data_IF_633588281992
#
_entry.id   IF_633588281992
#
_cell.length_a   1.000
_cell.length_b   1.000
_cell.length_c   1.000
_cell.angle_alpha   90.00
_cell.angle_beta   90.00
_cell.angle_gamma   90.00
#
_symmetry.space_group_name_H-M   'P 1'
#
loop_
_entity.id
_entity.type
_entity.pdbx_description
1 polymer ?
#
# COMPACT_ATOMS: atom_id res chain seq x y z
N UNK A 1 -33.91 83.55 8.75
CA UNK A 1 -32.81 82.69 9.33
C UNK A 1 -34.36 81.19 9.79
N UNK A 2 -34.20 80.66 8.43
CA UNK A 2 -34.87 79.33 8.64
C UNK A 2 -35.12 78.05 7.45
N UNK A 3 -34.02 78.12 7.12
CA UNK A 3 -33.59 77.46 5.42
C UNK A 3 -32.48 76.38 6.40
N UNK A 4 -32.12 76.10 7.45
CA UNK A 4 -30.83 75.43 8.43
C UNK A 4 -31.53 73.99 8.78
N UNK A 5 -32.62 73.96 9.20
CA UNK A 5 -32.87 72.55 10.78
C UNK A 5 -33.61 71.80 9.41
N UNK A 6 -34.16 71.99 8.01
CA UNK A 6 -34.69 70.58 7.65
C UNK A 6 -33.43 69.91 6.41
N UNK A 7 -32.03 70.52 6.05
CA UNK A 7 -30.85 69.76 5.98
C UNK A 7 -30.36 68.63 6.90
N UNK A 8 -30.08 68.99 8.09
CA UNK A 8 -29.99 68.52 9.43
C UNK A 8 -30.85 66.97 9.64
N UNK A 9 -31.90 67.43 9.61
CA UNK A 9 -32.77 66.23 9.95
C UNK A 9 -32.58 65.11 8.70
N UNK A 10 -32.78 65.43 7.31
CA UNK A 10 -32.40 64.45 6.35
C UNK A 10 -31.38 63.76 6.07
N UNK A 11 -30.15 64.48 6.96
CA UNK A 11 -28.89 64.14 7.12
C UNK A 11 -28.63 62.81 8.06
N UNK A 12 -29.51 63.14 8.97
CA UNK A 12 -29.54 62.01 10.24
C UNK A 12 -30.75 61.12 10.04
N UNK A 13 -31.68 61.17 9.02
CA UNK A 13 -32.05 59.91 8.69
C UNK A 13 -31.65 59.36 7.70
N UNK A 14 -30.39 59.87 7.11
CA UNK A 14 -29.45 58.41 5.93
C UNK A 14 -28.58 58.16 6.61
N UNK A 15 -28.33 58.44 8.00
CA UNK A 15 -26.74 57.85 8.61
C UNK A 15 -27.42 56.62 9.58
N UNK A 16 -28.96 56.88 9.69
CA UNK A 16 -29.62 55.67 10.80
C UNK A 16 -29.95 54.20 9.57
N UNK A 17 -29.94 54.51 8.51
CA UNK A 17 -30.00 53.60 7.57
C UNK A 17 -28.78 52.42 6.95
N UNK A 18 -28.63 51.29 7.41
CA UNK A 18 -27.40 50.46 7.21
C UNK A 18 -26.30 50.74 7.75
N UNK A 19 -25.98 49.61 9.00
CA UNK A 19 -25.55 48.61 8.25
C UNK A 19 -26.43 47.46 8.55
N UNK A 20 -26.77 47.18 7.63
CA UNK A 20 -27.26 46.08 7.22
C UNK A 20 -26.03 45.03 7.32
N UNK A 21 -25.59 44.42 8.55
CA UNK A 21 -24.08 43.97 8.51
C UNK A 21 -24.15 42.71 7.49
N UNK A 22 -23.40 42.60 6.99
CA UNK A 22 -23.16 41.32 5.98
C UNK A 22 -22.54 40.04 7.12
N UNK A 23 -23.16 39.13 7.63
CA UNK A 23 -23.08 38.15 8.29
C UNK A 23 -21.88 37.53 7.30
N UNK A 24 -20.59 37.45 7.39
CA UNK A 24 -19.82 36.65 6.81
C UNK A 24 -19.95 35.53 7.22
N UNK A 25 -20.27 34.41 6.27
CA UNK A 25 -19.88 32.91 7.00
C UNK A 25 -18.77 33.00 7.65
N UNK A 26 -18.49 32.97 8.64
CA UNK A 26 -16.95 32.88 9.10
C UNK A 26 -16.63 30.75 9.01
N UNK A 27 -15.54 30.62 8.29
CA UNK A 27 -15.23 29.87 8.10
C UNK A 27 -14.41 29.53 9.61
N UNK A 28 -15.34 28.31 10.13
CA UNK A 28 -14.61 27.73 11.59
C UNK A 28 -13.07 27.18 11.67
N UNK A 29 -11.98 27.47 12.74
CA UNK A 29 -11.45 27.10 12.52
C UNK A 29 -10.43 25.29 13.48
N UNK A 30 -10.18 24.98 13.22
CA UNK A 30 -9.85 23.71 13.84
C UNK A 30 -8.31 23.86 14.10
N UNK A 31 -8.07 23.29 15.73
CA UNK A 31 -6.57 23.84 15.94
C UNK A 31 -5.71 22.35 15.61
N UNK A 32 -6.35 21.12 14.26
CA UNK A 32 -5.46 20.15 14.06
C UNK A 32 -4.12 20.56 13.49
N UNK A 33 -3.06 20.20 14.01
CA UNK A 33 -1.76 20.35 12.75
C UNK A 33 -1.59 19.12 12.19
N UNK A 34 -2.15 19.00 10.89
CA UNK A 34 -1.89 18.15 9.67
C UNK A 34 -0.06 18.16 9.74
N UNK A 35 0.35 16.19 9.57
CA UNK A 35 1.42 15.97 9.75
C UNK A 35 1.24 14.37 9.47
N UNK A 36 2.44 14.47 8.96
CA UNK A 36 2.98 12.98 8.19
C UNK A 36 2.70 11.80 9.21
N UNK A 37 1.72 10.77 9.51
CA UNK A 37 1.71 9.54 10.46
C UNK A 37 3.05 9.69 11.10
N UNK A 38 2.90 9.05 12.35
CA UNK A 38 3.77 8.84 13.27
C UNK A 38 4.29 7.15 13.05
N UNK A 39 2.65 6.36 12.85
CA UNK A 39 3.15 5.35 12.44
C UNK A 39 3.38 4.38 11.62
N UNK A 40 4.25 2.90 11.50
CA UNK A 40 5.34 2.77 11.01
C UNK A 40 4.30 2.19 9.81
N UNK A 41 3.89 2.84 8.31
CA UNK A 41 2.99 2.18 7.52
C UNK A 41 4.52 2.09 5.97
N UNK A 42 3.92 1.22 5.26
CA UNK A 42 4.48 0.96 4.00
C UNK A 42 4.42 2.45 3.45
N UNK A 43 5.07 2.95 2.60
CA UNK A 43 4.76 4.01 1.42
C UNK A 43 4.30 5.43 2.38
N UNK A 44 5.12 5.22 3.75
CA UNK A 44 4.90 6.97 4.72
C UNK A 44 5.20 7.84 3.94
N UNK A 45 6.05 8.13 3.23
CA UNK A 45 6.77 9.24 2.22
C UNK A 45 7.34 8.16 1.36
N UNK A 46 7.28 8.55 -0.08
CA UNK A 46 7.07 8.41 -1.33
C UNK A 46 7.75 9.50 -2.63
N UNK A 47 7.93 8.93 -3.52
CA UNK A 47 8.48 9.95 -4.77
C UNK A 47 7.43 10.99 -5.26
N UNK A 48 6.13 10.38 -4.68
CA UNK A 48 4.82 11.00 -5.18
C UNK A 48 3.47 11.01 -4.36
N UNK A 49 3.65 10.12 -3.21
CA UNK A 49 2.65 9.91 -1.85
C UNK A 49 3.39 10.47 -0.80
N UNK A 50 2.44 10.22 0.33
CA UNK A 50 2.60 10.70 1.08
C UNK A 50 1.79 10.31 2.27
N UNK A 51 1.69 9.40 3.67
CA UNK A 51 0.63 9.23 4.60
C UNK A 51 0.59 9.90 6.12
N UNK A 52 -0.95 11.00 5.90
CA UNK A 52 -0.99 11.59 6.70
C UNK A 52 -1.66 10.86 7.95
N UNK A 53 -1.39 11.52 9.42
CA UNK A 53 -2.25 11.02 10.26
C UNK A 53 -3.40 11.75 10.10
N UNK A 54 -4.42 10.85 10.52
CA UNK A 54 -5.85 11.44 10.50
C UNK A 54 -6.51 12.19 11.05
N UNK A 55 -7.20 13.79 10.92
CA UNK A 55 -8.01 14.58 12.03
C UNK A 55 -9.28 13.82 12.60
N UNK A 56 -9.10 12.83 13.52
CA UNK A 56 -10.48 12.07 14.10
C UNK A 56 -10.73 13.07 15.44
N UNK A 57 -11.92 13.37 15.61
CA UNK A 57 -12.38 14.86 17.23
C UNK A 57 -11.99 15.74 16.59
N UNK A 58 -10.98 16.30 15.68
CA UNK A 58 -11.03 17.59 15.33
C UNK A 58 -12.03 18.29 14.71
N UNK A 59 -13.03 18.07 14.06
CA UNK A 59 -13.92 19.36 13.19
C UNK A 59 -15.54 18.60 13.96
N UNK A 60 -16.23 20.02 13.99
CA UNK A 60 -16.69 19.91 15.16
C UNK A 60 -18.39 19.92 14.23
N UNK A 61 -18.78 19.06 13.33
CA UNK A 61 -19.49 18.96 12.24
C UNK A 61 -21.02 19.21 12.45
N UNK A 62 -21.36 19.05 13.95
CA UNK A 62 -22.82 19.49 14.27
C UNK A 62 -23.06 21.07 14.51
N UNK A 63 -21.68 21.76 14.49
CA UNK A 63 -22.20 23.42 14.45
C UNK A 63 -21.43 23.87 12.96
N UNK A 64 -21.18 23.23 12.09
CA UNK A 64 -20.99 23.15 10.81
C UNK A 64 -22.12 23.27 9.59
N UNK A 65 -23.25 23.27 10.91
CA UNK A 65 -24.85 23.51 9.73
C UNK A 65 -24.84 22.23 8.15
N UNK A 66 -23.57 21.26 8.32
CA UNK A 66 -24.11 19.94 7.19
C UNK A 66 -24.23 18.73 8.25
N UNK A 67 -24.54 18.62 9.32
CA UNK A 67 -24.94 17.34 9.94
C UNK A 67 -25.32 16.11 9.01
N UNK A 68 -24.39 15.45 9.18
CA UNK A 68 -24.22 13.81 8.48
C UNK A 68 -24.02 13.89 7.25
N UNK A 69 -23.65 15.05 6.66
CA UNK A 69 -22.84 15.08 5.26
C UNK A 69 -22.18 16.17 4.94
N UNK A 70 -21.61 16.37 6.10
CA UNK A 70 -20.34 17.38 5.93
C UNK A 70 -19.35 16.32 5.02
N UNK A 71 -18.06 17.03 4.17
CA UNK A 71 -17.43 16.25 3.55
C UNK A 71 -15.77 16.90 3.75
N UNK A 72 -15.08 16.04 4.20
CA UNK A 72 -13.67 16.37 4.48
C UNK A 72 -12.31 16.35 2.89
N UNK A 73 -11.82 17.06 2.69
CA UNK A 73 -11.26 17.58 1.35
C UNK A 73 -9.71 18.07 2.33
N UNK A 74 -8.82 17.61 1.22
CA UNK A 74 -7.55 18.17 1.72
C UNK A 74 -7.06 18.81 0.41
N UNK A 75 -6.08 19.95 0.27
CA UNK A 75 -5.23 20.77 -0.29
C UNK A 75 -3.84 20.27 -0.20
N UNK A 76 -2.94 20.05 -1.32
CA UNK A 76 -1.89 20.10 -0.74
C UNK A 76 -1.10 21.12 -1.67
N UNK A 77 -0.34 22.21 -1.05
CA UNK A 77 0.15 23.46 -1.84
C UNK A 77 1.69 23.51 -2.36
N UNK A 78 2.31 23.63 -2.98
CA UNK A 78 3.94 23.12 -3.35
C UNK A 78 4.44 24.20 -3.45
N UNK A 79 3.60 25.53 -3.52
CA UNK A 79 4.27 27.13 -2.85
C UNK A 79 3.42 27.75 -1.98
N UNK A 80 3.94 28.84 -1.92
CA UNK A 80 3.52 30.03 -0.95
C UNK A 80 2.29 30.70 -2.11
N UNK A 81 2.34 30.64 -3.26
CA UNK A 81 1.89 31.05 -4.33
C UNK A 81 0.17 30.22 -4.36
N UNK A 82 0.29 29.02 -4.14
CA UNK A 82 -0.95 28.14 -4.42
C UNK A 82 -1.79 28.33 -2.85
N UNK A 83 -0.45 28.28 -1.76
CA UNK A 83 -1.90 28.35 -0.28
C UNK A 83 -2.18 30.01 -0.94
N UNK A 84 -2.23 30.97 -1.24
CA UNK A 84 -2.47 32.15 -1.01
C UNK A 84 -3.58 32.31 -2.27
N UNK A 85 -3.30 31.27 -3.26
CA UNK A 85 -4.76 30.94 -4.13
C UNK A 85 -5.79 30.45 -3.64
N UNK A 86 -5.44 29.51 -2.78
CA UNK A 86 -6.71 28.69 -2.34
C UNK A 86 -7.12 29.45 -1.17
N UNK A 87 -6.42 30.40 -0.41
CA UNK A 87 -7.09 31.22 0.44
C UNK A 87 -7.89 32.35 0.07
N UNK A 88 -7.48 32.71 -1.07
CA UNK A 88 -8.10 33.73 -2.44
C UNK A 88 -9.59 32.79 -2.82
N UNK A 89 -9.66 31.80 -3.05
CA UNK A 89 -10.71 31.33 -3.61
C UNK A 89 -11.51 30.35 -3.19
N UNK A 90 -11.23 29.92 -1.46
CA UNK A 90 -12.29 29.22 -0.91
C UNK A 90 -13.58 29.61 -0.04
N UNK A 91 -13.78 30.64 -0.43
CA UNK A 91 -15.11 31.59 0.22
C UNK A 91 -15.67 31.80 -1.43
N UNK A 92 -14.99 31.75 -2.24
CA UNK A 92 -15.94 32.44 -3.71
C UNK A 92 -16.13 30.98 -5.16
N UNK A 93 -15.16 30.45 -4.82
CA UNK A 93 -15.40 29.32 -5.82
C UNK A 93 -15.60 28.31 -5.39
N UNK A 94 -16.35 27.04 -5.73
CA UNK A 94 -16.52 25.79 -5.64
C UNK A 94 -15.29 25.07 -5.77
N UNK A 95 -15.57 23.99 -4.58
CA UNK A 95 -14.05 22.93 -4.60
C UNK A 95 -13.66 22.43 -6.41
N UNK A 96 -14.79 21.93 -6.66
CA UNK A 96 -14.24 21.02 -8.18
C UNK A 96 -13.49 22.41 -8.81
N UNK A 97 -13.82 23.64 -8.48
CA UNK A 97 -13.42 24.70 -9.97
C UNK A 97 -11.55 25.03 -9.35
N UNK A 98 -11.30 24.94 -7.93
CA UNK A 98 -10.20 24.92 -7.01
C UNK A 98 -9.16 24.08 -7.90
N UNK A 99 -9.79 22.89 -7.73
CA UNK A 99 -9.11 21.38 -8.47
C UNK A 99 -8.61 21.66 -9.93
N UNK A 100 -8.78 22.35 -10.48
CA UNK A 100 -8.05 22.90 -11.79
C UNK A 100 -6.94 23.70 -11.53
N UNK A 101 -6.27 24.10 -10.40
CA UNK A 101 -5.25 24.74 -10.16
C UNK A 101 -5.14 24.30 -9.17
N UNK A 102 -5.37 23.63 -8.47
CA UNK A 102 -4.35 22.92 -6.61
C UNK A 102 -4.75 21.33 -6.43
N UNK A 103 -3.85 20.86 -6.30
CA UNK A 103 -3.84 19.63 -5.73
C UNK A 103 -5.32 19.76 -4.81
N UNK A 104 -6.18 19.65 -5.05
CA UNK A 104 -7.49 18.97 -3.99
C UNK A 104 -7.82 17.58 -4.12
N UNK A 105 -8.11 17.24 -3.07
CA UNK A 105 -8.59 15.47 -2.86
C UNK A 105 -9.67 15.77 -1.68
N UNK A 106 -10.83 14.58 -2.61
CA UNK A 106 -11.72 14.21 -1.32
C UNK A 106 -11.05 13.07 -0.54
N UNK A 107 -11.29 13.45 0.61
CA UNK A 107 -10.59 12.47 1.66
C UNK A 107 -11.64 11.56 3.02
N UNK A 108 -13.04 12.03 2.37
CA UNK A 108 -13.84 11.03 3.04
C UNK A 108 -14.77 12.28 3.90
N UNK A 109 -16.14 11.30 3.91
CA UNK A 109 -17.18 11.98 4.98
C UNK A 109 -17.01 12.42 6.20
N UNK A 110 -17.61 12.83 6.93
CA UNK A 110 -17.45 13.13 8.35
C UNK A 110 -17.71 12.17 9.37
N UNK A 111 -18.32 10.73 8.85
CA UNK A 111 -18.08 9.68 9.78
C UNK A 111 -16.72 9.59 9.77
N UNK A 112 -16.12 9.30 8.45
CA UNK A 112 -14.02 8.90 8.83
C UNK A 112 -13.50 9.51 10.10
N UNK A 113 -14.35 10.80 10.51
CA UNK A 113 -13.42 11.38 11.26
C UNK A 113 -14.24 11.62 12.07
N UNK A 114 -15.15 10.94 13.04
CA UNK A 114 -16.11 11.50 13.99
C UNK A 114 -15.38 10.24 15.24
N UNK A 115 -15.31 10.78 16.25
CA UNK A 115 -15.04 11.00 17.43
C UNK A 115 -15.21 9.65 17.95
N UNK A 116 -16.58 8.98 18.00
CA UNK A 116 -16.74 7.44 18.53
C UNK A 116 -15.99 6.13 17.33
N UNK A 117 -14.87 6.16 17.49
CA UNK A 117 -14.23 5.34 16.31
C UNK A 117 -14.25 3.98 16.99
N UNK A 118 -14.83 2.99 16.75
CA UNK A 118 -14.41 1.61 17.42
C UNK A 118 -13.45 0.78 16.63
N UNK A 119 -12.84 1.59 15.68
CA UNK A 119 -12.07 0.80 14.60
C UNK A 119 -10.04 1.05 15.17
N UNK A 120 -9.84 -0.24 15.73
CA UNK A 120 -8.50 -0.61 15.76
C UNK A 120 -7.74 -0.38 15.35
N UNK A 121 -7.91 -0.14 13.95
CA UNK A 121 -6.65 0.14 12.41
C UNK A 121 -6.45 1.48 12.71
N UNK A 122 -5.01 1.46 11.61
CA UNK A 122 -4.23 2.54 11.80
C UNK A 122 -4.99 3.61 10.93
N UNK A 123 -4.85 5.01 11.80
CA UNK A 123 -5.97 5.80 11.26
C UNK A 123 -5.06 7.14 10.51
N UNK A 124 -4.89 6.38 9.20
CA UNK A 124 -4.27 7.36 8.22
C UNK A 124 -4.98 7.78 7.08
N UNK A 125 -4.62 8.93 6.31
CA UNK A 125 -4.99 9.09 4.91
C UNK A 125 -3.97 8.98 3.95
N UNK A 126 -3.69 8.79 3.13
CA UNK A 126 -2.70 8.20 2.04
C UNK A 126 -3.12 9.76 0.82
N UNK A 127 -2.32 10.48 0.77
CA UNK A 127 -2.09 11.66 -0.71
C UNK A 127 -1.19 10.87 -1.67
N UNK A 128 -2.16 10.91 -2.78
CA UNK A 128 -1.92 10.76 -3.84
C UNK A 128 -1.44 8.83 -4.19
N UNK A 129 -2.54 8.19 -3.46
CA UNK A 129 -2.45 7.02 -3.90
C UNK A 129 -3.42 6.47 -5.19
N UNK A 130 -3.98 7.30 -5.70
CA UNK A 130 -4.67 6.94 -7.25
C UNK A 130 -4.00 6.85 -8.35
N UNK A 131 -3.32 5.57 -9.00
CA UNK A 131 -2.75 6.29 -9.93
C UNK A 131 -3.73 6.53 -11.46
N UNK A 132 -4.56 5.91 -11.45
CA UNK A 132 -5.40 6.17 -12.65
C UNK A 132 -6.55 6.55 -12.23
N UNK A 133 -6.28 8.04 -11.84
CA UNK A 133 -6.81 9.11 -11.45
C UNK A 133 -6.98 9.72 -12.95
N UNK A 134 -8.77 9.87 -13.21
CA UNK A 134 -9.35 10.22 -14.41
C UNK A 134 -9.71 11.95 -13.92
N UNK A 135 -10.50 11.72 -12.74
CA UNK A 135 -11.04 13.09 -12.08
C UNK A 135 -10.37 14.37 -11.65
N UNK A 136 -10.91 15.54 -12.02
CA UNK A 136 -9.85 16.59 -11.10
C UNK A 136 -9.71 16.45 -9.47
N UNK A 137 -11.12 15.71 -8.52
CA UNK A 137 -11.36 15.58 -7.59
C UNK A 137 -10.22 14.19 -7.00
N UNK A 138 -9.58 13.56 -7.69
CA UNK A 138 -9.40 12.11 -7.06
C UNK A 138 -7.98 12.29 -6.45
N UNK A 139 -7.58 11.47 -5.73
CA UNK A 139 -6.31 11.33 -5.21
C UNK A 139 -5.29 11.26 -5.81
N UNK A 140 -5.09 11.86 -6.96
CA UNK A 140 -4.11 11.45 -7.84
C UNK A 140 -2.32 11.94 -7.19
N UNK A 141 -1.61 11.15 -7.86
CA UNK A 141 -0.17 11.32 -7.64
C UNK A 141 0.33 12.38 -7.58
N UNK A 142 1.18 13.18 -6.29
CA UNK A 142 1.84 14.19 -6.59
C UNK A 142 3.20 14.55 -7.20
N UNK A 143 3.65 15.66 -7.76
CA UNK A 143 4.87 15.92 -8.30
C UNK A 143 5.66 15.09 -8.00
N UNK A 144 6.75 14.57 -8.63
CA UNK A 144 7.36 13.97 -7.99
C UNK A 144 9.27 14.96 -7.18
N UNK A 145 9.21 14.17 -5.91
CA UNK A 145 10.34 15.24 -5.24
C UNK A 145 10.07 16.34 -5.25
N UNK A 146 8.96 16.95 -5.01
CA UNK A 146 7.97 17.90 -4.57
C UNK A 146 7.97 18.03 -3.22
N UNK A 147 8.44 19.76 -2.34
CA UNK A 147 7.97 19.94 -1.40
C UNK A 147 6.40 20.49 -1.19
N UNK A 148 5.55 19.99 -0.42
CA UNK A 148 4.51 20.20 0.00
C UNK A 148 3.66 20.84 1.24
N UNK A 149 3.02 21.92 1.33
CA UNK A 149 2.56 22.38 2.57
C UNK A 149 0.53 21.63 2.52
N UNK A 150 0.38 21.01 3.55
CA UNK A 150 -1.19 20.41 3.20
C UNK A 150 -2.22 21.17 4.64
N UNK A 151 -3.47 21.32 4.05
CA UNK A 151 -4.30 21.83 4.65
C UNK A 151 -5.80 20.99 5.11
N UNK A 152 -6.31 20.42 5.86
CA UNK A 152 -7.47 19.55 5.64
C UNK A 152 -8.87 20.91 5.96
N UNK A 153 -9.84 20.82 4.96
CA UNK A 153 -10.97 21.54 5.32
C UNK A 153 -12.40 21.04 4.84
N UNK A 154 -13.57 21.04 5.63
CA UNK A 154 -14.41 20.87 5.59
C UNK A 154 -15.65 21.39 4.51
N UNK A 155 -16.51 20.89 4.14
CA UNK A 155 -17.20 21.41 2.89
C UNK A 155 -18.46 20.83 2.93
N UNK A 156 -19.38 22.28 3.32
CA UNK A 156 -20.81 21.55 3.29
C UNK A 156 -21.41 21.74 1.70
N UNK A 157 -21.80 19.94 1.32
CA UNK A 157 -22.33 19.77 0.00
C UNK A 157 -23.64 20.46 -0.31
N UNK A 158 -24.13 20.98 0.53
CA UNK A 158 -25.51 21.44 0.33
C UNK A 158 -25.19 23.07 -0.58
N UNK A 159 -24.41 24.25 0.25
CA UNK A 159 -24.19 25.37 0.14
C UNK A 159 -22.70 25.13 -0.87
N UNK A 160 -22.13 24.11 -1.30
CA UNK A 160 -20.90 23.95 -1.70
C UNK A 160 -19.56 25.27 -0.80
N UNK A 161 -19.87 25.40 0.39
CA UNK A 161 -19.12 26.51 0.63
C UNK A 161 -17.98 25.86 1.99
N UNK A 162 -16.70 26.22 1.81
CA UNK A 162 -16.16 25.87 3.26
C UNK A 162 -16.57 26.02 4.09
N UNK A 163 -16.70 25.27 4.69
CA UNK A 163 -17.34 25.57 6.57
C UNK A 163 -16.18 25.55 7.83
N UNK A 164 -15.08 24.87 7.30
CA UNK A 164 -13.99 24.75 8.73
C UNK A 164 -12.75 24.46 8.14
N UNK A 165 -11.30 24.72 8.30
CA UNK A 165 -10.15 24.03 7.62
C UNK A 165 -9.35 24.18 9.04
N UNK A 166 -8.23 23.94 8.92
CA UNK A 166 -7.03 23.32 9.57
C UNK A 166 -5.80 24.56 9.35
N UNK A 167 -4.81 24.73 10.38
CA UNK A 167 -3.90 25.41 9.91
C UNK A 167 -3.08 24.61 8.43
N UNK A 168 -2.11 25.46 7.67
CA UNK A 168 -1.10 24.64 7.17
C UNK A 168 0.11 23.74 8.17
N UNK A 169 0.40 22.77 7.14
CA UNK A 169 0.76 21.74 8.22
C UNK A 169 2.60 22.07 7.42
N UNK A 170 3.95 21.55 8.44
CA UNK A 170 4.83 21.90 8.18
C UNK A 170 5.36 21.37 6.76
N UNK A 171 6.20 21.38 6.72
CA UNK A 171 6.59 21.19 4.85
C UNK A 171 6.91 19.62 4.75
N UNK A 172 6.34 19.14 3.58
CA UNK A 172 6.19 17.28 4.04
C UNK A 172 6.81 17.53 2.25
N UNK A 173 8.51 16.83 2.34
CA UNK A 173 9.69 17.04 1.09
C UNK A 173 9.10 15.22 0.78
N UNK A 174 8.96 15.04 -0.38
CA UNK A 174 8.50 14.06 -1.03
C UNK A 174 10.19 13.33 -1.46
N UNK A 175 10.48 12.01 -1.56
CA UNK A 175 11.73 11.77 -2.19
C UNK A 175 11.85 11.86 -3.17
N UNK A 176 13.20 12.21 -3.93
CA UNK A 176 13.79 12.43 -5.08
C UNK A 176 13.49 11.30 -5.57
N UNK A 177 13.42 10.54 -6.88
CA UNK A 177 14.14 9.67 -7.27
C UNK A 177 15.63 9.85 -7.50
N UNK A 178 16.30 8.63 -7.37
CA UNK A 178 17.99 8.87 -7.87
C UNK A 178 17.34 8.45 -9.60
N UNK A 179 18.10 8.91 -10.59
CA UNK A 179 18.06 8.75 -11.73
C UNK A 179 18.83 7.16 -11.97
N UNK A 180 17.96 6.62 -12.71
CA UNK A 180 18.61 5.42 -13.01
C UNK A 180 19.86 5.01 -13.89
N UNK A 181 20.30 6.39 -14.39
CA UNK A 181 21.50 6.32 -15.30
C UNK A 181 22.55 6.84 -14.26
N UNK A 182 22.39 7.60 -13.39
CA UNK A 182 23.36 7.17 -12.05
C UNK A 182 23.75 5.97 -11.20
N UNK A 183 22.47 5.39 -11.21
CA UNK A 183 22.64 3.85 -10.13
C UNK A 183 23.91 2.96 -11.39
N UNK A 184 24.93 2.86 -10.58
CA UNK A 184 26.24 2.37 -10.99
C UNK A 184 25.56 0.89 -10.35
N UNK A 185 25.08 0.10 -11.82
CA UNK A 185 24.72 -1.37 -12.16
C UNK A 185 25.73 -2.38 -12.40
N UNK A 186 27.24 -1.83 -11.99
CA UNK A 186 28.42 -2.71 -12.29
C UNK A 186 28.42 -3.68 -11.69
N UNK A 187 28.82 -5.18 -12.25
CA UNK A 187 28.86 -6.23 -11.10
C UNK A 187 29.83 -6.12 -10.17
N UNK A 188 30.60 -5.12 -10.32
CA UNK A 188 31.47 -5.42 -9.24
C UNK A 188 32.11 -4.90 -7.99
N UNK A 189 30.57 -4.53 -7.87
CA UNK A 189 30.32 -4.28 -6.69
C UNK A 189 29.19 -4.96 -5.71
N UNK A 190 28.79 -6.27 -5.94
CA UNK A 190 28.43 -7.03 -5.65
C UNK A 190 29.43 -8.01 -4.65
N UNK A 191 29.47 -8.27 -2.96
CA UNK A 191 30.33 -8.48 -2.56
C UNK A 191 31.47 -9.62 -3.09
N UNK A 192 32.69 -9.79 -3.26
CA UNK A 192 33.34 -10.70 -3.96
C UNK A 192 33.02 -12.17 -3.90
N UNK A 193 32.53 -12.04 -1.69
CA UNK A 193 32.61 -13.63 -1.23
C UNK A 193 31.38 -13.84 -2.11
N UNK A 194 30.40 -13.59 -2.40
CA UNK A 194 29.36 -13.86 -3.09
C UNK A 194 29.69 -14.45 -4.77
N UNK A 195 30.26 -13.78 -5.63
CA UNK A 195 30.96 -14.69 -6.76
C UNK A 195 31.51 -15.47 -6.19
N UNK A 196 32.66 -15.70 -5.74
CA UNK A 196 33.37 -16.97 -4.66
C UNK A 196 32.64 -17.85 -4.74
N UNK A 197 31.56 -17.40 -3.56
CA UNK A 197 30.49 -18.81 -2.74
C UNK A 197 29.78 -19.58 -4.12
N UNK A 198 29.26 -18.93 -4.90
CA UNK A 198 28.60 -19.50 -5.89
C UNK A 198 29.46 -20.16 -6.96
N UNK A 199 30.78 -19.60 -7.01
CA UNK A 199 31.63 -20.28 -8.12
C UNK A 199 32.05 -22.12 -7.26
N UNK A 200 32.14 -21.68 -5.46
CA UNK A 200 32.55 -23.10 -5.49
C UNK A 200 31.52 -23.88 -5.29
N UNK A 201 30.14 -23.33 -5.11
CA UNK A 201 28.98 -24.25 -4.97
C UNK A 201 28.81 -24.84 -6.36
N UNK A 202 28.53 -23.92 -7.16
CA UNK A 202 28.69 -24.57 -8.81
C UNK A 202 29.84 -25.83 -8.93
N UNK A 203 30.88 -25.47 -8.59
CA UNK A 203 32.10 -26.48 -8.93
C UNK A 203 31.75 -28.15 -8.16
N UNK A 204 31.63 -27.11 -6.73
CA UNK A 204 31.26 -28.95 -6.03
C UNK A 204 30.28 -29.53 -6.86
N UNK A 205 29.02 -28.72 -7.16
CA UNK A 205 27.30 -29.44 -7.34
C UNK A 205 27.88 -30.11 -8.96
N UNK A 206 28.44 -29.65 -9.87
CA UNK A 206 29.47 -30.12 -10.87
C UNK A 206 30.22 -31.38 -10.75
N UNK A 207 30.69 -31.73 -9.73
CA UNK A 207 31.69 -32.33 -9.36
C UNK A 207 30.87 -33.87 -8.50
N UNK A 208 30.05 -33.33 -7.76
CA UNK A 208 28.95 -34.00 -7.00
C UNK A 208 28.27 -35.03 -8.50
N UNK A 209 27.21 -33.94 -9.35
CA UNK A 209 26.56 -35.19 -10.52
C UNK A 209 27.54 -35.90 -10.99
N UNK A 210 28.55 -35.25 -11.83
CA UNK A 210 29.73 -36.02 -12.48
C UNK A 210 29.61 -37.38 -11.22
N UNK A 211 30.26 -37.75 -10.51
CA UNK A 211 30.06 -38.59 -9.62
C UNK A 211 28.95 -39.38 -9.72
N UNK A 212 27.65 -38.58 -9.16
CA UNK A 212 26.56 -39.75 -9.20
C UNK A 212 26.42 -40.64 -10.77
N UNK A 213 26.59 -39.67 -11.74
CA UNK A 213 26.37 -40.24 -13.44
C UNK A 213 27.54 -41.22 -13.69
N UNK A 214 29.03 -40.97 -12.78
CA UNK A 214 30.14 -42.26 -13.23
C UNK A 214 29.19 -43.42 -12.39
N UNK A 215 29.22 -43.37 -10.95
CA UNK A 215 28.19 -44.59 -10.08
C UNK A 215 27.02 -44.86 -10.79
N UNK A 216 26.33 -44.38 -11.66
CA UNK A 216 25.06 -45.03 -12.40
C UNK A 216 25.18 -45.88 -13.32
N UNK A 217 26.13 -45.06 -14.34
CA UNK A 217 26.82 -45.52 -15.46
C UNK A 217 27.78 -47.24 -14.84
N UNK A 218 28.46 -46.94 -13.92
CA UNK A 218 28.83 -48.41 -13.43
C UNK A 218 27.50 -49.41 -13.19
N UNK A 219 26.94 -48.94 -12.07
CA UNK A 219 25.71 -50.08 -11.65
C UNK A 219 25.40 -50.41 -12.75
N UNK A 220 25.09 -50.02 -14.30
CA UNK A 220 24.57 -49.98 -15.35
C UNK A 220 25.65 -51.12 -15.50
N UNK A 221 26.79 -50.92 -15.97
CA UNK A 221 27.69 -51.49 -16.49
C UNK A 221 28.03 -53.67 -15.43
N UNK A 222 27.75 -53.29 -14.39
CA UNK A 222 27.42 -54.47 -13.99
C UNK A 222 26.65 -55.51 -14.28
N UNK A 223 25.71 -55.34 -15.18
CA UNK A 223 25.20 -56.09 -16.20
C UNK A 223 25.61 -56.83 -17.85
N UNK A 224 27.13 -57.46 -17.08
CA UNK A 224 27.80 -57.67 -18.23
C UNK A 224 27.71 -59.37 -17.88
N UNK A 225 27.38 -60.06 -18.63
CA UNK A 225 26.62 -61.55 -18.41
C UNK A 225 28.06 -62.81 -18.12
N UNK A 226 29.23 -62.27 -18.09
CA UNK A 226 30.65 -62.81 -18.25
C UNK A 226 31.27 -63.39 -16.94
N UNK A 227 30.47 -63.67 -15.91
CA UNK A 227 31.16 -63.98 -14.69
C UNK A 227 30.55 -65.34 -14.12
N UNK A 228 30.09 -66.31 -15.45
CA UNK A 228 30.00 -67.84 -15.02
C UNK A 228 31.60 -68.61 -15.78
N UNK A 229 32.14 -68.83 -14.90
CA UNK A 229 33.12 -69.87 -14.09
C UNK A 229 33.29 -70.28 -12.80
N UNK A 230 32.82 -70.98 -12.10
CA UNK A 230 33.58 -72.06 -11.36
C UNK A 230 32.29 -72.68 -10.63
N UNK A 231 32.71 -73.73 -10.14
CA UNK A 231 31.86 -74.41 -10.54
C UNK A 231 30.77 -75.21 -8.95
N UNK A 232 30.10 -75.76 -8.76
CA UNK A 232 28.81 -75.85 -7.74
C UNK A 232 28.96 -76.75 -7.06
N UNK A 233 29.06 -75.96 -5.22
CA UNK A 233 29.13 -77.46 -4.63
C UNK A 233 27.55 -76.99 -4.14
N UNK A 234 26.61 -77.86 -4.39
CA UNK A 234 25.26 -77.88 -3.41
C UNK A 234 25.16 -79.05 -2.40
N UNK A 235 25.00 -77.92 -1.47
CA UNK A 235 24.84 -78.27 0.07
C UNK A 235 23.11 -78.09 0.16
N UNK A 236 22.20 -79.32 0.21
CA UNK A 236 20.57 -79.14 -0.19
C UNK A 236 20.00 -78.85 1.29
N UNK A 237 18.89 -77.53 0.98
CA UNK A 237 18.59 -76.72 2.33
C UNK A 237 17.31 -77.89 2.54
N UNK A 238 16.86 -78.04 3.54
CA UNK A 238 15.92 -79.17 4.41
C UNK A 238 14.84 -78.56 4.40
N UNK A 239 13.96 -78.51 3.12
CA UNK A 239 12.48 -78.31 3.29
C UNK A 239 12.15 -79.49 4.22
N UNK A 240 10.82 -78.90 5.16
CA UNK A 240 10.26 -79.67 6.44
C UNK A 240 9.24 -80.31 5.77
N UNK A 241 8.45 -81.32 4.73
CA UNK A 241 7.38 -81.58 4.37
C UNK A 241 6.13 -82.00 5.72
N UNK A 242 5.01 -81.59 4.84
CA UNK A 242 4.08 -81.98 6.43
C UNK A 242 2.91 -83.22 5.49
N UNK A 243 3.24 -84.30 6.05
CA UNK A 243 2.64 -85.38 5.79
C UNK A 243 0.69 -85.30 5.78
N UNK A 244 0.15 -85.48 4.05
CA UNK A 244 -1.12 -85.32 4.52
C UNK A 244 -1.74 -87.12 4.19
N UNK A 245 -2.20 -87.87 5.36
CA UNK A 245 -2.47 -88.98 5.54
C UNK A 245 -3.39 -89.93 4.74
N UNK A 246 -3.29 -90.63 4.00
CA UNK A 246 -4.31 -91.94 3.55
C UNK A 246 -4.58 -91.71 2.01
N UNK A 247 -4.29 -93.22 1.44
CA UNK A 247 -4.84 -94.46 1.73
C UNK A 247 -3.67 -95.42 0.69
N UNK A 248 -3.91 -96.48 1.43
CA UNK A 248 -3.52 -98.01 1.51
C UNK A 248 -3.51 -98.80 0.08
N UNK A 249 -2.29 -99.07 -0.81
CA UNK A 249 -1.50 -100.59 -0.87
C UNK A 249 -2.60 -101.47 -2.57
N UNK A 250 -1.40 -101.37 -3.44
CA UNK A 250 -1.46 -103.25 -3.59
C UNK A 250 -0.40 -103.53 -4.37
N UNK A 251 0.61 -104.20 -3.86
CA UNK A 251 1.82 -105.07 -4.50
C UNK A 251 0.80 -105.88 -5.43
N UNK A 252 1.98 -106.11 -6.23
CA UNK A 252 2.62 -107.52 -6.57
C UNK A 252 3.00 -107.58 -8.45
N UNK A 253 3.64 -108.02 -8.58
CA UNK A 253 5.10 -108.84 -8.47
C UNK A 253 4.71 -109.55 -10.04
N UNK A 254 5.79 -109.58 -11.16
CA UNK A 254 5.96 -110.74 -11.90
C UNK A 254 7.51 -110.02 -12.71
N UNK A 255 8.58 -110.59 -12.72
CA UNK A 255 9.41 -111.28 -12.60
C UNK A 255 9.59 -111.71 -14.07
N UNK A 256 10.72 -111.80 -14.74
CA UNK A 256 11.30 -112.45 -15.96
C UNK A 256 11.66 -113.43 -15.93
N UNK A 257 11.48 -114.46 -17.30
CA UNK A 257 12.63 -114.92 -18.32
C UNK A 257 12.57 -114.14 -19.86
N UNK A 258 13.54 -114.27 -20.36
CA UNK A 258 14.68 -115.33 -20.69
C UNK A 258 16.11 -114.54 -20.93
#
# INVERSE_FOLDING_TARGET
MHSKSHMDLFVWTLLALLPVGLVTAQISQSTYLPQVTGSNVAGRITSTTFTLAQPVCYFDFQSLGCTSTCEVWLVAAKSAAEKNLYDSEKTTQSVTMMTSKLDIFYVGSQSAYACNQTNNGQRVVRVGQNVDCVSNTCNGPLPMGSTVNVKYFVVNPITNNVVSETPWSTNINLLSPTDPATIDTWFGKRSAGMVVITAILSTLTAILLLLLLIMFCSTLRTEDPNLIKSPINQDPYKIKRYDTHHVRSSTYESKFPQ
#
